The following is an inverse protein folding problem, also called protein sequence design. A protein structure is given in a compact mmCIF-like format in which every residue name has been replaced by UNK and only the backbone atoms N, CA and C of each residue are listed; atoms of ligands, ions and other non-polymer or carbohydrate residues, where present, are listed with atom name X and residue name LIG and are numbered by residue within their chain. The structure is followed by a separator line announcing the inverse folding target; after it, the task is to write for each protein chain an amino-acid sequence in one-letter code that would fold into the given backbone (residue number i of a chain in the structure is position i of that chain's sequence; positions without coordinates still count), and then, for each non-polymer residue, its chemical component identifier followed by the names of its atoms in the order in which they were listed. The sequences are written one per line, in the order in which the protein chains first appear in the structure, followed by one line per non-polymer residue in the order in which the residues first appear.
data_IF_299716074380
#
_entry.id   IF_299716074380
#
_cell.length_a   1.000
_cell.length_b   1.000
_cell.length_c   1.000
_cell.angle_alpha   90.00
_cell.angle_beta   90.00
_cell.angle_gamma   90.00
#
_symmetry.space_group_name_H-M   'P 1'
#
loop_
_entity.id
_entity.type
_entity.pdbx_description
1 polymer ?
#
# COMPACT_ATOMS: atom_id res chain seq x y z
N UNK A 1 -11.27 -13.95 -0.54
CA UNK A 1 -10.68 -13.26 -1.30
C UNK A 1 -9.02 -12.28 -0.66
N UNK A 2 -9.00 -11.79 0.94
CA UNK A 2 -7.96 -11.29 1.39
C UNK A 2 -6.64 -12.34 0.66
N UNK A 3 -6.81 -13.32 1.15
CA UNK A 3 -4.99 -14.33 0.45
C UNK A 3 -4.99 -14.67 -0.80
N UNK A 4 -5.99 -14.08 -1.60
CA UNK A 4 -5.84 -14.02 -3.23
C UNK A 4 -5.22 -12.51 -3.54
N UNK A 5 -5.50 -11.86 -2.93
CA UNK A 5 -5.32 -10.23 -3.45
C UNK A 5 -3.56 -10.00 -2.66
N UNK A 6 -3.67 -10.82 -1.49
CA UNK A 6 -2.53 -10.84 -1.17
C UNK A 6 -1.25 -11.47 -2.07
N UNK A 7 -1.52 -12.66 -2.33
CA UNK A 7 -1.06 -13.42 -3.39
C UNK A 7 -0.70 -12.49 -4.35
N UNK A 8 -1.71 -12.38 -4.74
CA UNK A 8 -1.58 -11.07 -6.41
C UNK A 8 -0.41 -9.88 -6.12
N UNK A 9 -0.56 -9.38 -5.29
CA UNK A 9 0.45 -8.01 -4.89
C UNK A 9 1.68 -8.43 -4.54
N UNK A 10 1.95 -9.47 -3.80
CA UNK A 10 3.21 -10.62 -3.56
C UNK A 10 3.67 -11.06 -4.79
N UNK A 11 2.99 -11.77 -6.06
CA UNK A 11 3.43 -12.10 -7.05
C UNK A 11 3.40 -10.88 -8.01
N UNK A 12 3.13 -9.75 -8.09
CA UNK A 12 3.65 -8.82 -8.62
C UNK A 12 4.49 -7.65 -8.53
N UNK A 13 4.42 -7.47 -7.57
CA UNK A 13 5.69 -6.69 -6.97
C UNK A 13 6.66 -7.15 -6.50
N UNK A 14 6.65 -8.94 -6.64
CA UNK A 14 7.87 -9.40 -6.74
C UNK A 14 8.78 -9.55 -5.01
N UNK A 15 7.42 -8.96 -4.37
CA UNK A 15 8.16 -8.80 -2.96
C UNK A 15 7.27 -9.78 -1.66
N UNK A 16 7.82 -9.95 -0.35
CA UNK A 16 7.71 -10.74 -0.01
C UNK A 16 7.64 -10.06 1.38
N UNK A 17 6.00 -9.33 1.75
CA UNK A 17 5.79 -8.63 2.77
C UNK A 17 6.22 -9.31 4.01
N UNK A 18 6.83 -9.27 4.85
CA UNK A 18 6.89 -9.20 6.24
C UNK A 18 5.87 -8.51 7.50
N UNK A 19 4.64 -8.70 7.25
CA UNK A 19 3.89 -8.01 8.20
C UNK A 19 3.98 -8.30 9.30
N UNK A 20 4.25 -7.55 10.73
CA UNK A 20 3.89 -7.45 11.89
C UNK A 20 3.10 -8.59 13.14
N UNK A 21 1.58 -7.44 12.35
CA UNK A 21 0.46 -7.89 12.81
C UNK A 21 -0.79 -7.66 11.84
N UNK A 22 -2.17 -7.54 11.97
CA UNK A 22 -3.22 -7.71 11.08
C UNK A 22 -3.34 -5.93 10.64
N UNK A 23 -2.67 -5.39 11.72
CA UNK A 23 -2.86 -3.72 11.31
C UNK A 23 -2.24 -3.07 10.28
N UNK A 24 -0.87 -3.93 9.80
CA UNK A 24 -0.27 -3.42 8.74
C UNK A 24 -0.61 -4.14 7.42
N UNK A 25 -1.02 -5.52 7.86
CA UNK A 25 -1.32 -6.49 6.88
C UNK A 25 -2.47 -5.61 5.98
N UNK A 26 -3.75 -5.45 6.39
CA UNK A 26 -5.00 -4.89 6.55
C UNK A 26 -4.52 -3.40 5.48
N UNK A 27 -3.84 -3.07 5.97
CA UNK A 27 -3.56 -1.08 5.92
C UNK A 27 -2.56 -0.95 4.27
N UNK A 28 -1.77 -2.32 4.10
CA UNK A 28 -0.73 -2.02 2.95
C UNK A 28 -1.39 -2.80 1.79
N UNK A 29 -2.42 -3.78 1.98
CA UNK A 29 -3.00 -4.41 0.87
C UNK A 29 -4.51 -3.24 0.81
N UNK A 30 -4.93 -2.96 1.66
CA UNK A 30 -6.12 -2.03 1.23
C UNK A 30 -5.31 -0.45 0.47
N UNK A 31 -3.97 0.18 0.66
CA UNK A 31 -3.34 1.10 0.16
C UNK A 31 -3.14 0.71 -1.61
N UNK A 32 -2.66 -0.80 -1.74
CA UNK A 32 -2.10 -1.29 -2.90
C UNK A 32 -3.48 -1.52 -3.52
N UNK A 33 -4.40 -2.19 -2.85
CA UNK A 33 -5.65 -2.18 -4.29
C UNK A 33 -5.97 -0.84 -4.60
N UNK A 34 -6.38 0.44 -3.51
CA UNK A 34 -6.83 1.49 -4.27
C UNK A 34 -6.10 1.77 -5.02
N UNK A 35 -4.81 1.82 -4.90
CA UNK A 35 -4.03 2.60 -5.95
C UNK A 35 -3.83 1.75 -6.85
N UNK A 36 -4.24 0.49 -7.52
CA UNK A 36 -4.63 -0.49 -8.79
C UNK A 36 -5.55 0.11 -9.12
N UNK A 37 -6.68 -0.10 -8.49
CA UNK A 37 -7.81 0.36 -8.85
C UNK A 37 -8.70 1.79 -9.07
N UNK A 38 -7.90 2.80 -8.11
CA UNK A 38 -8.36 4.27 -8.69
C UNK A 38 -7.53 4.73 -9.69
N UNK A 39 -6.29 4.48 -9.82
CA UNK A 39 -5.65 4.70 -11.13
C UNK A 39 -4.80 6.27 -10.22
N UNK A 40 -5.03 6.33 -9.03
CA UNK A 40 -4.30 7.78 -8.56
C UNK A 40 -3.22 8.22 -8.44
N UNK A 41 -3.21 9.19 -9.38
CA UNK A 41 -1.60 10.41 -9.34
C UNK A 41 -1.15 10.27 -7.65
N UNK A 42 -1.67 10.50 -6.62
CA UNK A 42 -1.57 10.57 -5.28
C UNK A 42 -2.52 9.96 -4.79
N UNK A 43 -2.32 9.93 -3.76
CA UNK A 43 -3.19 9.91 -2.69
C UNK A 43 -2.79 10.04 -1.07
N UNK A 44 -3.89 10.71 -0.72
CA UNK A 44 -3.72 11.42 1.05
C UNK A 44 -4.59 10.27 2.06
N UNK A 45 -4.02 9.78 2.90
CA UNK A 45 -4.44 9.45 4.02
C UNK A 45 -4.92 10.07 5.33
N UNK A 46 -5.88 10.84 5.75
CA UNK A 46 -5.89 10.92 7.25
C UNK A 46 -5.75 9.84 8.27
N UNK A 47 -5.61 10.31 9.22
CA UNK A 47 -5.98 9.09 10.39
C UNK A 47 -7.25 8.86 10.13
N UNK A 48 -8.24 8.84 9.92
CA UNK A 48 -9.62 8.36 9.78
C UNK A 48 -10.20 7.31 8.86
N UNK A 49 -9.33 7.86 7.57
CA UNK A 49 -9.16 7.15 6.78
C UNK A 49 -8.26 5.32 6.89
N UNK A 50 -7.47 5.93 7.60
CA UNK A 50 -6.34 4.80 7.81
C UNK A 50 -6.88 3.93 9.13
N UNK A 51 -7.66 4.19 9.55
CA UNK A 51 -8.76 3.99 10.72
C UNK A 51 -10.08 2.79 10.06
N UNK A 52 -10.55 3.76 9.08
CA UNK A 52 -11.66 3.11 8.06
C UNK A 52 -11.07 1.53 7.67
N UNK A 53 -10.11 2.26 6.69
CA UNK A 53 -9.35 1.32 5.73
C UNK A 53 -9.11 -0.43 7.00
N UNK A 54 -8.26 -0.23 8.03
CA UNK A 54 -8.04 -1.09 9.31
C UNK A 54 -9.27 -2.01 9.61
N UNK A 55 -10.25 -0.83 10.36
CA UNK A 55 -11.17 -1.02 11.26
C UNK A 55 -10.72 -1.34 12.62
N UNK A 56 -9.28 -0.46 12.74
CA UNK A 56 -8.70 -0.27 14.38
C UNK A 56 -8.33 0.79 14.49
N UNK A 57 -8.90 1.82 15.80
CA UNK A 57 -8.35 3.27 15.84
C UNK A 57 -6.68 3.09 16.33
N UNK A 58 -6.09 4.13 15.52
CA UNK A 58 -4.79 4.22 16.06
C UNK A 58 -4.32 4.15 17.33
N UNK A 59 -5.31 4.72 17.87
CA UNK A 59 -5.16 4.55 20.08
C UNK A 59 -5.22 3.36 20.37
N UNK A 60 -5.86 2.28 19.52
CA UNK A 60 -5.63 0.86 20.29
C UNK A 60 -4.38 0.58 21.57
N UNK A 61 -4.99 0.36 22.69
CA UNK A 61 -3.81 0.27 23.53
C UNK A 61 -2.74 -1.16 23.01
N UNK A 62 -3.49 -2.02 22.43
CA UNK A 62 -2.89 -3.51 22.06
C UNK A 62 -1.82 -2.86 20.63
N UNK A 63 -2.49 -2.23 19.45
CA UNK A 63 -1.52 -1.60 18.51
C UNK A 63 -0.14 -0.33 19.35
N UNK A 64 -0.72 0.28 20.15
CA UNK A 64 0.54 1.25 20.64
C UNK A 64 1.65 0.44 21.14
N UNK A 65 0.92 -0.90 21.81
CA UNK A 65 1.98 -1.68 22.52
C UNK A 65 3.32 -2.78 21.54
N UNK A 66 2.44 -2.20 20.11
CA UNK A 66 3.05 -3.65 19.19
C UNK A 66 3.90 -2.58 18.30
N UNK A 67 3.99 -1.13 18.67
CA UNK A 67 4.93 -0.37 17.89
C UNK A 67 5.70 0.67 18.72
N UNK A 68 5.20 0.28 20.01
CA UNK A 68 5.75 1.48 21.08
C UNK A 68 6.07 3.26 20.42
N UNK A 69 5.21 3.37 20.00
CA UNK A 69 5.14 4.61 19.26
C UNK A 69 5.40 6.04 20.15
N UNK A 70 5.98 6.77 19.68
CA UNK A 70 6.39 8.41 20.11
C UNK A 70 4.77 8.86 20.25
N UNK A 71 4.15 8.77 19.13
CA UNK A 71 3.22 9.62 18.39
C UNK A 71 2.12 8.24 17.52
N UNK A 72 1.17 8.29 17.28
CA UNK A 72 0.24 7.93 16.17
C UNK A 72 0.66 7.62 15.18
N UNK A 73 1.63 9.29 14.70
CA UNK A 73 1.76 9.10 13.28
C UNK A 73 3.09 8.22 12.97
N UNK A 74 4.33 7.72 14.15
CA UNK A 74 5.37 7.14 14.17
C UNK A 74 5.41 5.87 13.97
N UNK A 75 3.83 5.43 14.66
CA UNK A 75 3.10 3.78 14.24
C UNK A 75 3.11 3.86 12.74
N UNK A 76 2.72 4.51 11.81
CA UNK A 76 2.27 4.44 10.64
C UNK A 76 3.47 5.00 9.42
N UNK A 77 4.78 5.59 10.00
CA UNK A 77 6.15 5.48 9.11
C UNK A 77 6.53 3.73 9.69
N UNK A 78 6.54 3.51 10.81
CA UNK A 78 7.18 2.21 10.64
C UNK A 78 6.31 1.25 10.27
N UNK A 79 4.43 0.86 9.93
CA UNK A 79 3.98 -0.25 9.61
C UNK A 79 4.07 0.31 8.02
N UNK A 80 4.72 1.30 7.57
CA UNK A 80 4.64 1.55 5.93
C UNK A 80 5.56 1.47 5.43
N UNK A 81 6.92 1.52 5.83
CA UNK A 81 8.16 1.16 5.78
C UNK A 81 8.50 0.25 4.32
N UNK A 82 7.56 -0.87 4.63
CA UNK A 82 8.28 -1.66 3.11
C UNK A 82 7.36 -1.45 2.29
N UNK A 83 6.12 -0.57 2.44
CA UNK A 83 5.43 -0.15 1.56
C UNK A 83 5.89 1.08 0.58
N UNK A 84 6.53 2.24 1.42
CA UNK A 84 7.68 2.66 0.74
C UNK A 84 8.49 2.41 0.21
N UNK A 85 9.22 1.32 0.04
CA UNK A 85 9.77 1.08 -0.35
C UNK A 85 10.30 -0.16 -1.94
N UNK A 86 8.68 -0.22 -2.32
CA UNK A 86 8.42 -0.90 -3.04
C UNK A 86 8.61 -0.27 -4.59
N UNK A 87 8.75 -1.35 -5.01
CA UNK A 87 8.94 -0.93 -6.64
C UNK A 87 8.69 -2.36 -7.45
N UNK A 88 8.45 -1.39 -9.02
CA UNK A 88 7.96 -2.47 -9.89
C UNK A 88 8.74 -2.93 -11.18
N UNK A 89 8.80 -3.99 -11.38
CA UNK A 89 9.84 -4.33 -12.55
C UNK A 89 8.76 -4.57 -13.96
N UNK A 90 9.11 -3.40 -14.72
CA UNK A 90 8.38 -3.80 -15.74
C UNK A 90 9.57 -4.08 -17.09
N UNK A 91 8.68 -5.04 -17.79
CA UNK A 91 9.59 -5.48 -19.61
C UNK A 91 9.61 -4.20 -19.89
N UNK A 92 11.21 -3.80 -20.61
CA UNK A 92 11.89 -2.96 -21.71
C UNK A 92 11.84 -3.58 -22.66
N UNK A 93 12.08 -2.87 -23.97
CA UNK A 93 12.65 -3.41 -25.10
C UNK A 93 14.60 -3.45 -24.86
N UNK A 94 15.12 -3.00 -24.04
CA UNK A 94 16.43 -2.97 -23.50
C UNK A 94 16.87 -4.03 -22.09
N UNK A 95 15.22 -4.43 -21.88
CA UNK A 95 15.87 -5.59 -20.62
C UNK A 95 14.51 -5.69 -19.83
N UNK A 96 14.93 -5.27 -18.20
CA UNK A 96 13.94 -5.01 -16.91
C UNK A 96 14.66 -3.77 -16.54
N UNK A 97 13.75 -2.45 -15.99
CA UNK A 97 13.54 -1.35 -15.46
C UNK A 97 12.77 -1.36 -14.28
N UNK A 98 13.51 -1.15 -13.14
CA UNK A 98 12.88 -1.68 -12.22
C UNK A 98 12.70 0.11 -11.27
N UNK A 99 10.88 0.89 -11.35
CA UNK A 99 10.50 2.16 -11.22
C UNK A 99 10.23 1.69 -9.33
N UNK A 100 10.30 2.39 -8.73
CA UNK A 100 9.91 2.37 -7.32
C UNK A 100 8.54 3.52 -7.70
N UNK A 101 7.62 2.61 -6.68
CA UNK A 101 6.13 2.92 -6.69
C UNK A 101 5.50 4.52 -6.76
N UNK A 102 6.66 4.80 -5.55
CA UNK A 102 6.45 6.06 -5.12
C UNK A 102 7.27 7.01 -5.10
N UNK A 103 7.03 8.25 -6.17
CA UNK A 103 8.07 9.06 -6.43
C UNK A 103 8.27 10.02 -5.49
N UNK A 104 7.16 9.80 -4.15
CA UNK A 104 7.60 10.77 -3.01
C UNK A 104 6.83 10.29 -1.71
N UNK A 105 6.75 10.10 -0.78
CA UNK A 105 5.48 9.88 0.42
C UNK A 105 6.23 11.08 1.49
N UNK A 106 5.16 11.44 2.05
CA UNK A 106 5.35 13.06 2.56
C UNK A 106 4.13 12.64 4.31
N UNK A 107 5.02 12.40 5.38
CA UNK A 107 4.67 12.23 6.55
C UNK A 107 4.18 13.35 6.92
N UNK A 108 3.16 13.96 7.10
CA UNK A 108 2.90 15.37 8.27
C UNK A 108 2.36 15.22 9.43
N UNK A 109 3.03 14.75 10.45
CA UNK A 109 3.35 14.88 11.88
C UNK A 109 1.97 15.71 12.14
N UNK A 110 1.74 16.87 11.77
CA UNK A 110 0.82 17.71 12.63
C UNK A 110 -0.09 17.65 12.17
N UNK A 111 -0.66 17.73 11.37
CA UNK A 111 -1.92 17.39 10.38
C UNK A 111 -2.50 15.56 10.39
N UNK A 112 -1.24 14.97 10.93
CA UNK A 112 -1.77 13.35 10.66
C UNK A 112 -2.34 13.00 9.66
N UNK A 113 -1.10 13.15 8.47
CA UNK A 113 -1.71 12.63 7.29
C UNK A 113 -0.39 11.99 6.36
N UNK A 114 -0.69 11.27 5.60
CA UNK A 114 -0.01 10.45 4.48
C UNK A 114 -0.09 11.12 3.26
N UNK A 115 0.63 11.26 2.47
CA UNK A 115 0.60 11.62 1.16
C UNK A 115 1.60 10.90 -0.04
N UNK A 116 0.92 9.87 -0.64
CA UNK A 116 1.57 9.27 -1.68
C UNK A 116 1.37 9.47 -2.60
N UNK A 117 3.01 10.06 -3.40
CA UNK A 117 3.06 10.31 -4.76
C UNK A 117 3.47 9.43 -5.44
N UNK A 118 2.58 9.16 -6.84
CA UNK A 118 2.91 7.49 -7.16
C UNK A 118 4.31 7.77 -8.27
N UNK A 119 4.67 7.44 -8.84
CA UNK A 119 5.67 7.15 -9.91
C UNK A 119 4.85 6.75 -11.41
N UNK A 120 4.48 8.12 -11.99
CA UNK A 120 3.93 8.12 -13.65
C UNK A 120 4.41 6.88 -14.78
N UNK A 121 5.44 6.86 -14.10
CA UNK A 121 6.41 5.61 -14.94
C UNK A 121 5.57 3.75 -14.49
N UNK A 122 5.26 4.04 -13.31
CA UNK A 122 4.56 2.57 -13.33
C UNK A 122 3.10 2.72 -13.92
N UNK A 123 2.28 3.98 -14.07
CA UNK A 123 0.91 3.98 -14.20
C UNK A 123 0.20 2.41 -15.26
N UNK A 124 0.82 2.39 -16.30
CA UNK A 124 0.29 1.92 -17.32
C UNK A 124 0.34 0.17 -16.50
N UNK A 125 1.11 -0.30 -15.84
CA UNK A 125 1.52 -1.38 -15.28
C UNK A 125 0.45 -1.85 -13.82
N UNK A 126 0.07 -0.69 -13.62
CA UNK A 126 -0.96 -0.56 -12.35
C UNK A 126 -2.42 -0.51 -13.39
N UNK A 127 -2.69 0.00 -14.31
CA UNK A 127 -3.41 -0.03 -15.51
C UNK A 127 -3.99 -1.29 -15.92
N UNK A 128 -2.89 -2.43 -16.50
CA UNK A 128 -3.31 -3.67 -16.73
C UNK A 128 -3.55 -4.56 -15.46
N UNK A 129 -2.48 -4.07 -14.16
CA UNK A 129 -3.26 -5.11 -13.39
C UNK A 129 -4.92 -4.54 -12.43
N UNK A 130 -5.09 -3.55 -12.97
CA UNK A 130 -6.70 -3.28 -12.45
C UNK A 130 -7.80 -3.98 -12.74
N UNK A 131 -7.43 -4.70 -14.45
CA UNK A 131 -7.77 -5.45 -15.67
C UNK A 131 -7.66 -6.81 -15.23
N UNK A 132 -6.67 -7.53 -14.31
CA UNK A 132 -6.40 -8.67 -14.30
C UNK A 132 -7.36 -8.65 -13.06
N UNK A 133 -7.03 -8.21 -12.13
CA UNK A 133 -8.02 -7.88 -10.71
C UNK A 133 -9.02 -8.12 -10.70
N UNK A 134 -9.83 -7.34 -11.83
CA UNK A 134 -11.38 -7.41 -11.94
C UNK A 134 -11.72 -8.45 -12.40
N UNK A 135 -11.08 -8.84 -13.61
CA UNK A 135 -11.52 -10.14 -14.02
C UNK A 135 -11.47 -11.35 -13.17
N UNK A 136 -10.40 -11.59 -12.89
CA UNK A 136 -10.18 -12.74 -11.49
C UNK A 136 -11.37 -11.93 -10.44
N UNK A 137 -11.87 -11.73 -10.08
CA UNK A 137 -13.30 -11.24 -9.04
C UNK A 137 -14.46 -11.73 -9.84
N UNK A 138 -14.45 -10.89 -10.99
CA UNK A 138 -15.71 -11.80 -11.91
C UNK A 138 -16.21 -13.19 -12.22
N UNK A 139 -14.72 -13.65 -12.16
CA UNK A 139 -14.82 -15.29 -12.73
C UNK A 139 -15.19 -16.25 -10.81
N UNK A 140 -15.40 -15.24 -10.32
CA UNK A 140 -15.56 -16.20 -9.25
C UNK A 140 -16.83 -15.52 -8.43
N UNK A 141 -17.94 -14.79 -9.41
CA UNK A 141 -19.70 -14.80 -8.97
C UNK A 141 -20.41 -15.34 -9.75
#
# INVERSE_FOLDING_TARGET
MKNQLLQFIQNHFQTRFRFRNAFESQLTISILTRLILEHSESLLLTRQDVERLTGCSLDDPALQREYFPQRAITLLETALDELTSLSIVVPHPEGRVRYPLFRSVQIDQVCERIVFNLNLDVLPQLTDWAHELNRKQEEQK
#
